data_IF_268003063702
#
_entry.id   IF_268003063702
#
_cell.length_a   1.000
_cell.length_b   1.000
_cell.length_c   1.000
_cell.angle_alpha   90.00
_cell.angle_beta   90.00
_cell.angle_gamma   90.00
#
_symmetry.space_group_name_H-M   'P 1'
#
loop_
_entity.id
_entity.type
_entity.pdbx_description
1 polymer ?
#
# COMPACT_ATOMS: atom_id res chain seq x y z
N UNK A 1 20.90 -29.09 32.94
CA UNK A 1 20.79 -29.64 31.42
C UNK A 1 21.34 -28.33 30.89
N UNK A 2 22.41 -28.50 30.32
CA UNK A 2 23.16 -27.51 29.47
C UNK A 2 22.48 -27.37 28.11
N UNK A 3 22.10 -25.85 28.05
CA UNK A 3 21.55 -26.07 26.30
C UNK A 3 22.75 -25.77 25.91
N UNK A 4 23.48 -26.17 24.35
CA UNK A 4 24.08 -26.69 23.72
C UNK A 4 24.05 -24.96 22.58
N UNK A 5 25.50 -24.27 22.83
CA UNK A 5 25.24 -23.52 22.07
C UNK A 5 25.71 -23.71 21.07
N UNK A 6 25.01 -23.30 20.25
CA UNK A 6 25.08 -23.19 18.26
C UNK A 6 26.07 -22.09 18.10
N UNK A 7 27.18 -22.74 17.60
CA UNK A 7 28.18 -21.60 17.09
C UNK A 7 27.44 -20.62 15.82
N UNK A 8 27.84 -19.33 15.78
CA UNK A 8 27.61 -18.38 14.89
C UNK A 8 27.69 -18.52 13.53
N UNK A 9 27.30 -18.76 12.65
CA UNK A 9 27.41 -18.42 11.11
C UNK A 9 28.28 -17.20 10.31
N UNK A 10 29.16 -17.41 10.44
CA UNK A 10 29.99 -16.23 9.55
C UNK A 10 29.60 -15.30 8.32
N UNK A 11 29.40 -14.51 8.52
CA UNK A 11 28.69 -13.22 7.59
C UNK A 11 27.14 -12.78 7.71
N UNK A 12 26.12 -13.00 8.39
CA UNK A 12 25.71 -12.31 9.00
C UNK A 12 25.61 -11.37 10.22
N UNK A 13 26.09 -10.02 9.42
CA UNK A 13 26.04 -8.75 9.69
C UNK A 13 24.45 -8.92 10.94
N UNK A 14 24.47 -8.82 12.33
CA UNK A 14 23.85 -8.09 12.73
C UNK A 14 23.02 -6.97 12.45
N UNK A 15 21.68 -7.35 11.73
CA UNK A 15 21.13 -6.26 11.69
C UNK A 15 20.27 -5.15 12.76
N UNK A 16 21.50 -3.47 12.61
CA UNK A 16 21.63 -2.80 13.13
C UNK A 16 20.06 -2.51 13.37
N UNK A 17 19.46 -2.77 15.10
CA UNK A 17 17.96 -2.23 15.16
C UNK A 17 17.82 -0.70 14.61
N UNK A 18 16.67 -0.66 13.73
CA UNK A 18 16.40 0.79 13.25
C UNK A 18 16.02 1.66 15.14
N UNK A 19 17.03 2.87 15.09
CA UNK A 19 16.59 3.33 15.89
C UNK A 19 15.30 4.42 15.55
N UNK A 20 14.00 4.52 15.83
CA UNK A 20 13.08 5.45 15.34
C UNK A 20 13.11 6.62 16.30
N UNK A 21 13.30 7.91 15.97
CA UNK A 21 13.12 9.18 16.57
C UNK A 21 11.78 9.94 15.64
N UNK A 22 10.69 9.68 16.49
CA UNK A 22 9.73 10.44 16.13
C UNK A 22 9.57 12.00 16.27
N UNK A 23 9.72 12.72 15.33
CA UNK A 23 9.38 14.36 15.33
C UNK A 23 8.45 14.92 14.94
N UNK A 24 7.82 15.95 15.96
CA UNK A 24 6.87 16.37 15.71
C UNK A 24 7.16 17.71 15.11
N UNK A 25 6.84 17.88 13.69
CA UNK A 25 7.36 19.81 12.75
C UNK A 25 5.74 20.01 13.03
N UNK A 26 5.74 20.92 13.91
CA UNK A 26 4.52 22.47 13.71
C UNK A 26 4.79 22.39 12.62
N UNK A 27 2.99 22.43 11.69
CA UNK A 27 2.83 23.05 10.27
C UNK A 27 2.31 24.34 11.00
N UNK A 28 3.23 25.46 10.71
CA UNK A 28 2.68 26.69 10.78
C UNK A 28 1.73 26.92 9.93
N UNK A 29 2.06 26.52 8.67
CA UNK A 29 0.36 27.17 7.60
C UNK A 29 -0.22 25.79 7.67
N UNK A 30 -1.75 26.30 8.33
CA UNK A 30 -2.66 25.36 7.73
C UNK A 30 -3.18 24.96 6.07
N UNK A 31 -1.87 24.56 5.21
CA UNK A 31 -2.31 23.90 4.23
C UNK A 31 -1.89 22.46 3.92
N UNK A 32 -3.72 21.98 4.05
CA UNK A 32 -3.26 20.44 3.90
C UNK A 32 -3.00 19.61 4.42
N UNK A 33 -3.27 18.33 4.72
CA UNK A 33 -2.60 17.39 5.59
C UNK A 33 -1.83 16.33 4.54
N UNK A 34 -0.78 16.76 3.54
CA UNK A 34 -0.03 16.16 2.91
C UNK A 34 0.93 17.00 2.61
N UNK A 35 1.41 17.87 3.28
CA UNK A 35 2.96 18.30 3.15
C UNK A 35 3.84 17.27 3.61
N UNK A 36 4.10 16.35 3.22
CA UNK A 36 5.88 15.94 3.48
C UNK A 36 6.45 16.46 2.31
N UNK A 37 7.14 17.02 2.84
CA UNK A 37 8.47 17.58 2.04
C UNK A 37 8.87 16.62 0.59
N UNK A 38 8.77 15.18 1.09
CA UNK A 38 8.21 14.23 0.02
C UNK A 38 7.07 14.62 -0.64
N UNK A 39 7.22 15.60 -1.95
CA UNK A 39 6.67 15.98 -3.21
C UNK A 39 5.99 14.29 -3.38
N UNK A 40 5.09 13.50 -3.96
CA UNK A 40 4.60 12.34 -4.77
C UNK A 40 5.80 12.17 -5.79
N UNK A 41 7.07 12.48 -5.70
CA UNK A 41 7.94 12.16 -6.58
C UNK A 41 8.19 10.73 -6.33
N UNK A 42 7.15 9.62 -6.79
CA UNK A 42 7.82 8.07 -7.29
C UNK A 42 9.02 7.85 -6.87
N UNK A 43 9.03 7.60 -5.63
CA UNK A 43 10.31 6.96 -5.43
C UNK A 43 9.41 5.32 -5.57
N UNK A 44 9.86 4.67 -6.36
CA UNK A 44 9.69 3.09 -7.03
C UNK A 44 10.29 2.63 -6.43
N UNK A 45 11.11 2.96 -5.62
CA UNK A 45 11.48 1.12 -4.79
C UNK A 45 10.53 0.48 -3.90
N UNK A 46 10.96 -0.97 -3.67
CA UNK A 46 10.03 -1.82 -2.90
C UNK A 46 9.63 -1.31 -1.73
N UNK A 47 11.39 -1.08 -0.80
CA UNK A 47 11.29 -0.83 -0.22
C UNK A 47 9.99 0.39 1.06
N UNK A 48 10.03 1.48 -0.33
CA UNK A 48 9.52 2.73 0.40
C UNK A 48 7.76 1.94 0.13
N UNK A 49 7.66 1.69 -0.43
CA UNK A 49 6.18 0.93 -0.75
C UNK A 49 5.88 0.20 0.86
N UNK A 50 6.85 -0.94 1.09
CA UNK A 50 6.44 -0.99 2.48
C UNK A 50 6.53 -0.21 3.85
N UNK A 51 7.69 1.26 3.57
CA UNK A 51 7.53 1.95 4.98
C UNK A 51 5.77 2.74 4.64
N UNK A 52 5.34 3.04 3.19
CA UNK A 52 4.14 3.57 3.55
C UNK A 52 2.91 3.11 3.69
N UNK A 53 3.08 1.68 3.16
CA UNK A 53 2.03 0.55 3.83
C UNK A 53 1.95 0.75 5.47
N UNK A 54 3.22 0.77 6.01
CA UNK A 54 3.16 0.60 7.41
C UNK A 54 2.46 1.39 7.97
N UNK A 55 2.73 2.96 7.13
CA UNK A 55 2.01 4.14 7.86
C UNK A 55 0.86 4.27 7.70
N UNK A 56 0.29 3.57 6.20
CA UNK A 56 -1.29 3.61 6.29
C UNK A 56 -1.82 2.49 6.56
N UNK A 57 -1.44 1.71 7.22
CA UNK A 57 -2.02 0.52 7.90
C UNK A 57 -1.93 0.87 9.46
N UNK A 58 -1.35 1.84 10.27
CA UNK A 58 -1.22 2.78 11.30
C UNK A 58 -2.32 3.64 11.52
N UNK A 59 -2.55 4.09 10.22
CA UNK A 59 -3.55 5.26 10.05
C UNK A 59 -5.03 4.60 10.00
N UNK A 60 -4.82 3.48 9.35
CA UNK A 60 -6.14 2.54 9.19
C UNK A 60 -6.56 2.48 10.62
N UNK A 61 -5.91 1.96 12.05
CA UNK A 61 -6.45 1.60 13.17
C UNK A 61 -7.32 2.96 13.74
N UNK A 62 -6.11 3.59 13.43
CA UNK A 62 -7.05 5.09 13.57
C UNK A 62 -8.46 5.66 13.29
N UNK A 63 -8.18 5.22 11.97
CA UNK A 63 -9.08 5.84 11.00
C UNK A 63 -9.75 4.89 10.12
N UNK A 64 -10.46 3.62 10.55
CA UNK A 64 -11.14 2.45 9.98
C UNK A 64 -11.50 2.40 8.24
N UNK A 65 -12.36 3.87 8.60
CA UNK A 65 -13.33 4.01 7.64
C UNK A 65 -13.13 5.34 6.54
N UNK A 66 -11.60 5.84 6.96
CA UNK A 66 -11.30 6.98 5.98
C UNK A 66 -11.22 6.60 4.89
N UNK A 67 -11.53 7.35 3.51
CA UNK A 67 -11.97 6.76 2.29
C UNK A 67 -9.89 7.47 1.42
N UNK A 68 -10.05 8.07 2.27
CA UNK A 68 -8.01 8.28 1.47
C UNK A 68 -7.28 7.53 2.19
N UNK A 69 -7.37 7.25 3.19
CA UNK A 69 -6.50 5.68 4.07
C UNK A 69 -6.64 4.66 2.98
N UNK A 70 -7.95 4.47 2.87
CA UNK A 70 -8.16 3.11 1.83
C UNK A 70 -7.86 3.25 0.70
N UNK A 71 -7.84 3.81 -0.01
CA UNK A 71 -7.53 4.48 -1.54
C UNK A 71 -6.07 4.68 -1.91
N UNK A 72 -5.10 4.62 -0.56
CA UNK A 72 -4.05 4.94 -0.76
C UNK A 72 -3.36 3.42 0.04
N UNK A 73 -3.78 2.78 0.76
CA UNK A 73 -3.60 0.78 0.82
C UNK A 73 -3.95 0.28 -0.17
N UNK A 74 -4.91 0.43 -1.31
CA UNK A 74 -5.03 -0.30 -2.04
C UNK A 74 -3.92 0.28 -2.98
N UNK A 75 -3.94 1.12 -3.50
CA UNK A 75 -2.67 1.59 -4.76
C UNK A 75 -1.88 1.55 -4.30
N UNK A 76 -1.00 1.38 -3.11
CA UNK A 76 0.03 1.34 -2.90
C UNK A 76 0.69 -0.17 -2.76
N UNK A 77 -0.52 -0.95 -2.53
CA UNK A 77 -0.24 -2.65 -2.59
C UNK A 77 -0.16 -3.12 -4.05
N UNK A 78 -1.11 -2.80 -4.99
CA UNK A 78 -0.70 -2.75 -6.66
C UNK A 78 0.88 -2.25 -7.07
N UNK A 79 1.12 -1.03 -6.52
CA UNK A 79 2.19 -0.47 -6.98
C UNK A 79 3.53 -1.44 -6.30
N UNK A 80 3.20 -1.86 -5.07
CA UNK A 80 4.27 -2.87 -4.06
C UNK A 80 4.52 -3.87 -5.13
N UNK A 81 3.09 -5.04 -5.68
CA UNK A 81 3.06 -5.52 -6.42
C UNK A 81 4.01 -5.23 -7.75
N UNK A 82 3.66 -4.25 -8.39
CA UNK A 82 4.32 -3.88 -9.82
C UNK A 82 5.63 -3.62 -9.69
N UNK A 83 6.66 -3.47 -8.61
CA UNK A 83 7.54 -2.93 -8.50
C UNK A 83 8.38 -4.25 -8.16
N UNK A 84 7.89 -5.14 -7.71
CA UNK A 84 7.76 -6.68 -7.20
C UNK A 84 8.07 -7.38 -8.50
N UNK A 85 6.83 -7.20 -9.18
CA UNK A 85 7.21 -8.38 -10.92
C UNK A 85 7.78 -7.91 -11.63
N UNK A 86 8.58 -5.92 -11.92
CA UNK A 86 8.79 -5.34 -12.56
C UNK A 86 7.74 -5.63 -14.18
N UNK A 87 8.21 -4.87 -14.75
CA UNK A 87 7.30 -4.95 -16.52
C UNK A 87 7.28 -5.87 -17.01
N UNK A 88 6.63 -6.92 -16.38
CA UNK A 88 6.85 -8.80 -17.33
C UNK A 88 5.64 -9.34 -16.77
N UNK A 89 5.39 -10.48 -17.38
CA UNK A 89 3.82 -11.52 -17.37
C UNK A 89 4.84 -12.53 -16.26
N UNK A 90 4.72 -12.43 -15.10
CA UNK A 90 5.29 -13.52 -14.17
C UNK A 90 4.25 -14.65 -13.83
N UNK A 91 4.52 -15.57 -13.40
CA UNK A 91 3.51 -16.47 -12.12
C UNK A 91 3.16 -15.97 -10.94
N UNK A 92 1.59 -15.33 -10.71
CA UNK A 92 1.19 -15.60 -10.08
C UNK A 92 1.42 -15.99 -8.63
N UNK A 93 2.68 -15.75 -7.74
CA UNK A 93 2.87 -16.38 -6.04
C UNK A 93 2.09 -16.45 -5.27
N UNK A 94 2.12 -17.34 -4.53
CA UNK A 94 1.00 -17.17 -3.09
C UNK A 94 1.49 -15.94 -2.60
N UNK A 95 2.91 -15.32 -2.23
CA UNK A 95 3.46 -14.08 -1.99
C UNK A 95 2.67 -12.94 -2.71
N UNK A 96 2.34 -13.08 -3.69
CA UNK A 96 2.34 -12.12 -4.89
C UNK A 96 0.80 -11.68 -4.75
N UNK A 97 0.10 -12.87 -4.47
CA UNK A 97 -1.42 -12.75 -4.27
C UNK A 97 -1.69 -12.11 -2.82
N UNK A 98 -1.32 -11.68 -1.99
CA UNK A 98 -1.52 -11.40 -0.93
C UNK A 98 -1.25 -10.02 -1.53
N UNK A 99 -0.58 -9.58 -2.02
CA UNK A 99 -0.78 -8.08 -2.42
C UNK A 99 -2.17 -7.49 -3.14
N UNK A 100 -2.25 -8.79 -3.81
CA UNK A 100 -3.29 -8.50 -5.34
C UNK A 100 -4.49 -8.09 -4.27
N UNK A 101 -4.58 -9.56 -3.24
CA UNK A 101 -5.74 -9.45 -2.14
C UNK A 101 -6.22 -8.39 -1.42
N UNK A 102 -4.81 -7.96 -0.94
CA UNK A 102 -5.04 -6.55 -0.06
C UNK A 102 -5.17 -5.30 -0.68
N UNK A 103 -4.68 -5.44 -1.78
CA UNK A 103 -5.39 -4.20 -2.90
C UNK A 103 -6.62 -3.63 -3.26
N UNK A 104 -7.15 -5.18 -3.60
CA UNK A 104 -8.25 -5.51 -3.80
C UNK A 104 -9.31 -5.29 -2.87
N UNK A 105 -9.52 -5.87 -1.56
CA UNK A 105 -9.83 -5.45 -0.44
C UNK A 105 -10.07 -4.14 -0.36
N UNK A 106 -9.40 -3.35 -0.13
CA UNK A 106 -8.90 -1.95 0.06
C UNK A 106 -9.74 -0.91 -0.60
N UNK A 107 -9.58 -1.30 -1.60
CA UNK A 107 -10.01 -0.44 -3.01
C UNK A 107 -11.34 -0.76 -3.30
N UNK A 108 -12.51 -2.25 -3.04
CA UNK A 108 -13.37 -2.44 -2.60
C UNK A 108 -14.20 -1.84 -1.37
N UNK A 109 -13.53 -1.98 -0.76
CA UNK A 109 -14.02 -1.03 1.07
C UNK A 109 -14.09 0.35 0.04
N UNK A 110 -13.18 1.00 -0.36
CA UNK A 110 -13.44 2.59 -0.94
C UNK A 110 -14.50 2.55 -1.63
N UNK A 111 -14.74 1.66 -2.55
CA UNK A 111 -15.78 1.86 -3.30
C UNK A 111 -16.91 1.50 -3.10
N UNK A 112 -17.21 1.03 -2.41
CA UNK A 112 -18.84 -0.02 -1.63
C UNK A 112 -19.22 1.44 -0.35
N UNK A 113 -18.19 1.35 0.57
CA UNK A 113 -18.50 1.53 1.66
C UNK A 113 -18.60 3.53 1.51
N UNK A 114 -18.04 4.07 0.47
CA UNK A 114 -17.92 5.08 1.09
C UNK A 114 -18.59 5.78 -0.93
N UNK A 115 -19.73 5.86 -0.56
CA UNK A 115 -20.46 6.97 -1.75
C UNK A 115 -19.70 8.40 -2.35
N UNK A 116 -19.52 8.34 -3.28
CA UNK A 116 -18.52 9.44 -4.01
C UNK A 116 -19.35 10.68 -3.26
N UNK A 117 -18.36 10.85 -2.11
CA UNK A 117 -18.72 12.64 -1.79
C UNK A 117 -18.68 13.51 -2.55
N UNK A 118 -19.39 14.53 -2.51
CA UNK A 118 -19.16 15.42 -3.51
C UNK A 118 -18.21 16.21 -3.61
N UNK A 119 -17.48 16.48 -2.90
CA UNK A 119 -15.75 16.93 -3.07
C UNK A 119 -15.45 16.12 -4.70
N UNK A 120 -14.39 16.88 -5.57
CA UNK A 120 -14.21 16.97 -6.62
C UNK A 120 -12.85 15.77 -6.46
N UNK A 121 -11.75 16.11 -5.49
CA UNK A 121 -11.22 14.94 -4.75
C UNK A 121 -11.60 13.44 -4.15
N UNK A 122 -12.60 13.31 -3.57
CA UNK A 122 -13.19 12.45 -3.49
C UNK A 122 -13.69 11.36 -4.60
N UNK A 123 -14.40 12.27 -6.24
CA UNK A 123 -14.47 11.37 -7.36
C UNK A 123 -13.56 10.68 -7.71
N UNK A 124 -12.84 12.02 -8.00
CA UNK A 124 -11.10 11.47 -8.63
C UNK A 124 -10.65 10.23 -8.24
N UNK A 125 -10.46 10.10 -6.86
CA UNK A 125 -10.18 8.68 -5.91
C UNK A 125 -11.32 7.77 -6.08
N UNK A 126 -12.35 7.52 -6.04
CA UNK A 126 -13.11 6.70 -6.95
C UNK A 126 -13.60 6.03 -7.98
N UNK A 127 -13.44 6.91 -9.19
CA UNK A 127 -13.24 6.63 -10.39
C UNK A 127 -11.26 5.83 -10.51
N UNK A 128 -10.46 6.18 -9.52
CA UNK A 128 -9.31 5.93 -9.91
C UNK A 128 -9.16 4.10 -9.14
N UNK A 129 -10.10 4.37 -7.77
CA UNK A 129 -9.78 2.90 -7.27
C UNK A 129 -10.85 2.19 -8.02
N UNK A 130 -12.17 2.36 -9.30
CA UNK A 130 -12.77 1.78 -9.97
C UNK A 130 -11.47 1.03 -11.03
N UNK A 131 -11.16 2.10 -11.91
CA UNK A 131 -9.68 1.98 -12.54
C UNK A 131 -8.93 0.79 -12.50
N UNK A 132 -8.37 0.90 -10.74
CA UNK A 132 -7.35 0.32 -10.62
C UNK A 132 -8.09 -1.65 -10.22
N UNK A 133 -9.35 -1.46 -9.88
CA UNK A 133 -9.60 -2.40 -9.35
C UNK A 133 -10.18 -3.40 -10.61
N UNK A 134 -10.83 -2.59 -12.16
CA UNK A 134 -11.06 -3.26 -13.41
C UNK A 134 -9.37 -3.76 -13.52
N UNK A 135 -8.29 -2.84 -13.60
CA UNK A 135 -6.69 -3.80 -13.73
C UNK A 135 -6.30 -5.16 -12.93
N UNK A 136 -6.44 -4.83 -11.79
CA UNK A 136 -6.27 -5.87 -10.91
C UNK A 136 -6.79 -7.34 -11.40
N UNK A 137 -8.14 -6.86 -11.53
CA UNK A 137 -9.24 -8.40 -11.76
C UNK A 137 -8.36 -8.81 -13.51
N UNK A 138 -8.36 -8.11 -14.46
CA UNK A 138 -7.92 -8.35 -15.36
C UNK A 138 -6.71 -8.86 -15.67
N UNK A 139 -5.60 -8.26 -14.95
CA UNK A 139 -4.24 -8.50 -15.65
C UNK A 139 -3.61 -9.19 -14.03
N UNK A 140 -4.09 -9.03 -13.04
CA UNK A 140 -3.58 -10.18 -11.94
C UNK A 140 -4.22 -11.15 -11.46
N UNK A 141 -5.55 -10.86 -11.64
CA UNK A 141 -6.61 -12.20 -11.02
C UNK A 141 -6.79 -13.06 -12.61
N UNK A 142 -6.86 -12.36 -13.22
CA UNK A 142 -7.37 -12.92 -14.95
C UNK A 142 -9.07 -13.52 -15.11
N UNK A 143 -9.81 -12.21 -14.01
CA UNK A 143 -11.19 -12.61 -14.06
C UNK A 143 -11.78 -11.35 -15.46
N UNK A 144 -12.10 -11.48 -16.00
CA UNK A 144 -12.74 -10.57 -17.27
C UNK A 144 -13.73 -10.21 -17.00
N UNK A 145 -14.91 -11.10 -16.35
CA UNK A 145 -16.44 -10.63 -15.99
C UNK A 145 -16.14 -9.78 -14.88
N UNK A 146 -15.20 -10.00 -13.85
CA UNK A 146 -15.31 -8.82 -12.60
C UNK A 146 -14.25 -7.49 -13.08
N UNK A 147 -13.59 -7.65 -13.96
CA UNK A 147 -12.94 -6.66 -14.63
C UNK A 147 -13.59 -5.79 -15.42
N UNK A 148 -14.98 -6.20 -16.19
CA UNK A 148 -15.86 -5.10 -17.00
C UNK A 148 -16.83 -4.48 -15.56
N UNK A 149 -17.01 -5.45 -14.67
CA UNK A 149 -17.84 -4.73 -13.63
C UNK A 149 -17.93 -3.45 -13.05
N UNK A 150 -16.46 -3.29 -12.65
CA UNK A 150 -15.65 -1.79 -12.42
C UNK A 150 -15.45 -0.93 -13.42
#
# INVERSE_FOLDING_TARGET
SRAAQVPPVPGLETTKPISWQVKEVEVKDRQSWHASQAGHGHSQSFQRYMFDLDLLQKDLEDFPDDPHVLYYLGTTHLAALEAKVGTGTHAITPELQQWIDGGVKYLVQRVQDHHLGNTSISREQSWASMRWLAYAYQFFKGDLAKAEYW
#
